data_IF_422031429722
#
_entry.id   IF_422031429722
#
_cell.length_a   1.000
_cell.length_b   1.000
_cell.length_c   1.000
_cell.angle_alpha   90.00
_cell.angle_beta   90.00
_cell.angle_gamma   90.00
#
_symmetry.space_group_name_H-M   'P 1'
#
loop_
_entity.id
_entity.type
_entity.pdbx_description
1 polymer ?
#
# COMPACT_ATOMS: atom_id res chain seq x y z
N UNK A 1 -8.37 20.18 -1.48
CA UNK A 1 -8.48 18.67 -0.82
C UNK A 1 -7.54 18.77 0.45
N UNK A 2 -6.22 18.33 0.21
CA UNK A 2 -5.46 17.65 1.26
C UNK A 2 -4.44 19.30 1.21
N UNK A 3 -4.61 20.61 1.11
CA UNK A 3 -3.76 21.42 1.05
C UNK A 3 -3.11 21.42 3.06
N UNK A 4 -2.00 21.26 2.55
CA UNK A 4 -0.87 21.79 4.09
C UNK A 4 -1.27 20.05 4.86
N UNK A 5 -1.60 19.75 4.41
CA UNK A 5 -1.36 17.81 4.84
C UNK A 5 -0.39 17.57 4.80
N UNK A 6 0.69 16.87 5.77
CA UNK A 6 1.87 16.19 5.38
C UNK A 6 1.56 14.41 5.31
N UNK A 7 1.88 14.18 3.92
CA UNK A 7 1.87 12.39 3.19
C UNK A 7 3.03 11.83 3.42
N UNK A 8 3.10 10.72 4.27
CA UNK A 8 4.20 10.17 4.07
C UNK A 8 3.65 8.70 3.34
N UNK A 9 4.59 8.17 2.11
CA UNK A 9 4.11 6.72 1.51
C UNK A 9 5.36 5.84 1.71
N UNK A 10 5.05 5.10 2.13
CA UNK A 10 5.91 3.79 1.92
C UNK A 10 5.52 3.23 1.20
N UNK A 11 6.50 2.58 0.47
CA UNK A 11 6.78 2.05 -1.08
C UNK A 11 6.44 2.89 -2.53
N UNK A 12 6.89 4.13 -2.15
CA UNK A 12 6.41 5.25 -2.65
C UNK A 12 7.66 5.12 -4.09
N UNK A 13 8.47 4.37 -4.50
CA UNK A 13 9.04 4.14 -5.68
C UNK A 13 8.41 3.62 -6.37
N UNK A 14 7.18 2.01 -5.74
CA UNK A 14 6.99 1.26 -6.22
C UNK A 14 5.88 1.51 -7.49
N UNK A 15 5.17 0.95 -8.31
CA UNK A 15 4.11 1.08 -9.23
C UNK A 15 2.99 2.15 -8.36
N UNK A 16 2.09 0.68 -7.69
CA UNK A 16 0.93 1.44 -6.63
C UNK A 16 1.72 2.76 -5.85
N UNK A 17 3.12 2.72 -4.97
CA UNK A 17 3.18 3.86 -4.34
C UNK A 17 3.67 4.90 -5.06
N UNK A 18 3.66 5.29 -6.09
CA UNK A 18 4.38 6.53 -6.63
C UNK A 18 3.01 6.96 -7.37
N UNK A 19 2.24 5.82 -7.87
CA UNK A 19 0.80 6.35 -8.31
C UNK A 19 -0.05 7.00 -7.22
N UNK A 20 -0.14 6.26 -6.21
CA UNK A 20 -0.81 7.00 -5.29
C UNK A 20 0.00 8.21 -4.52
N UNK A 21 0.92 8.31 -4.71
CA UNK A 21 1.79 9.84 -4.18
C UNK A 21 1.76 10.64 -5.09
N UNK A 22 1.57 10.65 -6.38
CA UNK A 22 1.23 11.41 -7.27
C UNK A 22 0.11 12.28 -7.33
N UNK A 23 -1.41 10.91 -6.89
CA UNK A 23 -2.81 11.43 -6.70
C UNK A 23 -3.05 12.42 -5.15
N UNK A 24 -2.26 12.07 -4.12
CA UNK A 24 -2.15 13.08 -2.99
C UNK A 24 -1.19 14.12 -3.46
N UNK A 25 0.30 14.34 -4.13
CA UNK A 25 0.28 16.13 -4.68
C UNK A 25 -0.71 16.63 -5.50
N UNK A 26 -1.44 15.86 -6.25
CA UNK A 26 -2.53 16.77 -7.03
C UNK A 26 -3.54 17.26 -6.29
N UNK A 27 -3.53 16.08 -5.14
CA UNK A 27 -4.60 17.03 -3.65
C UNK A 27 -4.28 18.02 -3.21
N UNK A 28 -3.01 18.05 -3.42
CA UNK A 28 -2.41 19.75 -2.51
C UNK A 28 -1.47 19.42 -1.30
N UNK A 29 -1.24 17.94 -1.07
CA UNK A 29 -0.65 17.90 0.02
C UNK A 29 0.96 17.48 -0.21
N UNK A 30 1.72 17.84 0.55
CA UNK A 30 3.05 17.62 0.65
C UNK A 30 3.42 16.16 1.07
N UNK A 31 3.81 15.86 -0.01
CA UNK A 31 4.43 14.15 0.03
C UNK A 31 6.06 13.77 0.54
N UNK A 32 5.91 12.77 1.25
CA UNK A 32 7.06 12.18 1.79
C UNK A 32 7.53 10.50 0.96
N UNK A 33 8.25 10.52 0.04
CA UNK A 33 8.45 9.37 -0.65
C UNK A 33 9.35 8.12 0.27
N UNK A 34 9.47 7.19 0.85
CA UNK A 34 10.13 6.18 1.48
C UNK A 34 9.95 4.88 0.17
N UNK A 35 11.51 4.74 0.25
CA UNK A 35 12.15 3.81 -0.87
C UNK A 35 13.14 3.20 0.15
N UNK A 36 13.26 1.17 -0.59
CA UNK A 36 14.27 0.77 -0.01
C UNK A 36 15.83 1.00 -0.44
N UNK A 37 15.66 1.69 -1.73
CA UNK A 37 17.27 2.04 -2.22
C UNK A 37 17.51 3.93 -2.68
N UNK A 38 18.37 4.28 -2.43
CA UNK A 38 18.41 5.44 -2.75
C UNK A 38 18.23 5.64 -4.69
N UNK A 39 19.12 5.17 -5.28
CA UNK A 39 18.69 5.32 -6.85
C UNK A 39 17.09 5.18 -7.26
N UNK A 40 16.24 4.22 -6.29
CA UNK A 40 14.51 4.24 -6.87
C UNK A 40 14.09 5.57 -6.23
N UNK A 41 14.57 5.59 -5.10
CA UNK A 41 14.07 7.47 -4.80
C UNK A 41 14.56 8.42 -5.26
N UNK A 42 15.38 8.66 -6.07
CA UNK A 42 15.83 9.60 -6.93
C UNK A 42 14.94 9.57 -8.09
N UNK A 43 15.02 8.17 -8.72
CA UNK A 43 14.12 8.02 -9.76
C UNK A 43 12.29 8.46 -10.04
N UNK A 44 11.75 8.52 -8.46
CA UNK A 44 10.43 8.33 -8.23
C UNK A 44 10.36 10.27 -7.96
N UNK A 45 11.54 10.60 -7.49
CA UNK A 45 11.64 11.88 -6.99
C UNK A 45 11.27 12.95 -8.40
N UNK A 46 12.16 12.44 -9.43
CA UNK A 46 12.42 13.24 -10.60
C UNK A 46 10.90 13.09 -11.52
N UNK A 47 10.28 12.24 -11.41
CA UNK A 47 8.63 12.06 -11.78
C UNK A 47 8.14 12.62 -11.07
N UNK A 48 7.87 12.73 -9.62
CA UNK A 48 6.88 13.31 -8.86
C UNK A 48 7.48 15.03 -8.32
N UNK A 49 8.43 15.18 -8.56
CA UNK A 49 8.97 17.05 -8.60
C UNK A 49 8.13 17.86 -9.65
N UNK A 50 8.55 17.63 -10.65
CA UNK A 50 7.10 18.54 -11.63
C UNK A 50 5.75 18.41 -11.55
N UNK A 51 5.17 17.26 -10.81
CA UNK A 51 3.61 16.86 -10.15
C UNK A 51 3.80 17.95 -9.36
N UNK A 52 4.15 17.79 -8.19
CA UNK A 52 4.65 19.14 -6.90
C UNK A 52 4.42 20.19 -7.32
N UNK A 53 5.70 20.47 -8.02
CA UNK A 53 5.45 22.18 -8.79
C UNK A 53 4.54 22.55 -9.52
N UNK A 54 3.71 21.41 -10.27
CA UNK A 54 2.52 22.28 -11.13
C UNK A 54 1.06 22.39 -9.78
N UNK A 55 1.30 21.88 -8.59
CA UNK A 55 0.09 21.79 -7.91
C UNK A 55 0.39 23.14 -6.17
N UNK A 56 1.60 24.03 -6.55
CA UNK A 56 1.91 24.22 -5.40
C UNK A 56 2.35 23.41 -4.60
N UNK A 57 2.46 22.58 -4.08
CA UNK A 57 3.53 22.03 -3.03
C UNK A 57 4.50 21.26 -3.27
N UNK A 58 5.43 20.27 -1.82
CA UNK A 58 6.69 19.66 -2.34
C UNK A 58 6.33 18.17 -2.11
N UNK A 59 7.94 17.66 -2.72
CA UNK A 59 7.68 16.37 -2.23
C UNK A 59 9.83 16.30 -1.82
N UNK A 60 9.56 15.61 -0.79
CA UNK A 60 10.57 14.74 -0.49
C UNK A 60 11.10 13.43 -0.14
N UNK A 61 12.14 12.85 -0.87
CA UNK A 61 12.66 11.16 -1.03
C UNK A 61 13.06 11.03 -0.18
N UNK A 62 13.24 9.47 0.84
CA UNK A 62 14.44 8.78 1.42
C UNK A 62 14.18 7.52 1.41
N UNK A 63 16.01 7.26 1.53
CA UNK A 63 16.15 5.79 1.44
C UNK A 63 15.92 5.03 2.57
N UNK A 64 14.85 4.42 3.00
CA UNK A 64 14.79 3.40 4.15
C UNK A 64 14.48 1.81 4.29
N UNK A 65 14.99 1.02 4.72
CA UNK A 65 14.47 -0.16 4.45
C UNK A 65 13.33 -0.59 5.94
N UNK A 66 11.95 -0.94 5.13
CA UNK A 66 10.88 -0.95 6.24
C UNK A 66 11.05 -2.33 7.12
N UNK A 67 11.69 -2.62 7.19
CA UNK A 67 12.16 -4.21 7.96
C UNK A 67 12.89 -3.76 9.52
N UNK A 68 13.41 -2.78 9.06
CA UNK A 68 14.90 -2.30 9.74
C UNK A 68 13.91 -0.92 10.75
N UNK A 69 13.63 -1.40 12.09
CA UNK A 69 13.13 -0.48 12.77
C UNK A 69 13.87 0.83 13.25
N UNK A 70 14.79 0.77 13.59
CA UNK A 70 16.20 1.71 14.05
C UNK A 70 16.19 2.52 12.72
N UNK A 71 16.30 1.80 11.74
CA UNK A 71 16.25 3.08 10.65
C UNK A 71 14.77 3.53 10.24
N UNK A 72 13.56 2.91 10.83
CA UNK A 72 12.53 3.90 10.78
C UNK A 72 12.17 4.82 11.77
N UNK A 73 12.62 4.33 12.97
CA UNK A 73 12.27 5.30 13.69
C UNK A 73 13.54 6.50 13.87
N UNK A 74 14.85 6.66 13.49
CA UNK A 74 15.36 7.74 12.81
C UNK A 74 14.68 8.54 11.37
N UNK A 75 14.32 7.88 11.03
CA UNK A 75 13.18 8.45 9.23
C UNK A 75 12.00 8.95 10.29
N UNK A 76 11.63 8.54 11.03
CA UNK A 76 10.25 9.40 11.86
C UNK A 76 10.74 10.49 12.49
N UNK A 77 12.13 10.38 13.12
CA UNK A 77 12.09 11.66 13.46
C UNK A 77 12.47 12.97 12.63
N UNK A 78 13.04 12.58 11.70
CA UNK A 78 13.65 13.23 10.56
C UNK A 78 12.21 14.14 9.85
N UNK A 79 11.36 13.18 9.99
CA UNK A 79 10.46 13.63 9.21
C UNK A 79 9.29 14.81 10.18
N UNK A 80 9.94 13.91 11.45
CA UNK A 80 9.07 15.45 12.40
C UNK A 80 9.71 16.56 12.50
N UNK A 81 10.69 16.48 12.72
CA UNK A 81 11.76 17.48 12.81
C UNK A 81 11.72 18.47 11.61
N UNK A 82 11.81 17.96 10.35
CA UNK A 82 11.35 18.89 9.07
C UNK A 82 10.13 19.38 8.58
N UNK A 83 9.17 18.43 9.19
CA UNK A 83 7.71 19.46 8.90
C UNK A 83 6.60 19.67 9.95
N UNK A 84 6.90 18.94 11.56
CA UNK A 84 6.62 19.05 12.91
C UNK A 84 5.40 18.05 12.70
N UNK A 85 4.52 18.03 12.12
CA UNK A 85 3.69 17.01 11.77
C UNK A 85 3.43 15.94 11.06
N UNK A 86 2.83 14.28 10.68
CA UNK A 86 2.27 13.89 9.51
C UNK A 86 0.69 13.54 9.87
N UNK A 87 -0.21 13.72 8.76
CA UNK A 87 -1.36 13.72 8.66
C UNK A 87 -2.14 12.51 7.89
N UNK A 88 -1.04 11.86 7.08
CA UNK A 88 -1.01 11.09 5.95
C UNK A 88 0.07 9.76 6.17
N UNK A 89 -0.54 8.11 6.59
CA UNK A 89 0.70 7.70 6.34
C UNK A 89 0.03 6.36 4.75
N UNK A 90 0.58 6.22 3.96
CA UNK A 90 0.28 5.07 2.97
C UNK A 90 1.37 3.94 2.96
N UNK A 91 0.62 2.57 3.57
CA UNK A 91 1.60 1.75 3.66
C UNK A 91 1.89 1.19 2.41
N UNK A 92 2.50 1.43 1.19
CA UNK A 92 2.39 0.95 -0.04
C UNK A 92 3.59 -0.70 -0.35
N UNK A 93 4.54 -0.12 0.97
CA UNK A 93 5.80 -1.34 0.79
C UNK A 93 5.09 -2.52 0.64
N UNK A 94 5.68 -3.22 -0.01
CA UNK A 94 4.97 -5.04 -0.50
C UNK A 94 5.69 -5.40 -1.45
N UNK A 95 5.16 -6.64 -1.98
CA UNK A 95 5.50 -7.46 -3.22
C UNK A 95 5.84 -9.03 -3.32
N UNK A 96 5.58 -9.17 -4.11
CA UNK A 96 5.74 -10.65 -3.73
C UNK A 96 7.68 -11.20 -3.41
N UNK A 97 7.85 -12.29 -3.18
CA UNK A 97 9.48 -12.38 -3.25
C UNK A 97 9.86 -13.68 -4.30
N UNK A 98 10.88 -13.76 -4.75
CA UNK A 98 11.22 -14.30 -5.28
C UNK A 98 11.96 -16.34 -5.12
N UNK A 99 10.74 -17.43 -5.27
CA UNK A 99 10.90 -18.65 -4.32
C UNK A 99 9.66 -18.36 -3.59
N UNK A 100 9.07 -17.67 -3.02
CA UNK A 100 7.93 -17.91 -2.55
C UNK A 100 6.70 -18.08 -2.84
N UNK A 101 6.52 -18.52 -4.19
CA UNK A 101 5.39 -18.71 -5.13
C UNK A 101 5.40 -20.18 -5.06
N UNK A 102 4.10 -21.20 -5.11
CA UNK A 102 4.36 -22.50 -4.76
C UNK A 102 3.37 -22.81 -6.37
N UNK A 103 4.51 -23.04 -7.18
CA UNK A 103 3.53 -23.21 -8.41
C UNK A 103 2.61 -24.50 -8.91
N UNK A 104 1.44 -24.21 -9.58
CA UNK A 104 1.03 -25.25 -10.18
C UNK A 104 1.31 -26.46 -10.14
N UNK A 105 2.52 -27.16 -10.36
CA UNK A 105 3.24 -28.66 -10.59
C UNK A 105 4.58 -28.68 -8.93
N UNK A 106 4.11 -27.95 -8.03
CA UNK A 106 4.97 -27.76 -6.69
C UNK A 106 4.05 -28.82 -5.52
N UNK A 107 4.77 -29.15 -5.12
CA UNK A 107 3.64 -29.61 -3.66
C UNK A 107 4.19 -28.80 -2.49
N UNK A 108 3.29 -28.23 -1.95
CA UNK A 108 2.92 -27.49 -0.94
C UNK A 108 4.24 -27.75 0.18
N UNK A 109 3.65 -28.87 0.67
CA UNK A 109 5.21 -29.45 1.61
C UNK A 109 6.60 -29.25 0.98
N UNK A 110 6.90 -28.71 -0.02
CA UNK A 110 8.09 -28.29 -0.34
C UNK A 110 8.30 -27.05 -0.96
N UNK A 111 7.63 -26.29 -0.19
CA UNK A 111 7.96 -24.82 -0.39
C UNK A 111 8.65 -24.06 0.62
N UNK A 112 9.69 -23.55 -0.11
CA UNK A 112 10.53 -22.56 0.64
C UNK A 112 10.24 -21.53 1.45
N UNK A 113 10.53 -22.23 2.48
CA UNK A 113 10.63 -21.64 4.11
C UNK A 113 10.75 -20.03 4.14
N UNK A 114 12.27 -19.89 4.35
CA UNK A 114 13.04 -18.69 4.11
C UNK A 114 12.21 -17.72 2.88
N UNK A 115 11.75 -18.32 1.55
CA UNK A 115 11.67 -17.29 0.92
C UNK A 115 9.96 -17.08 1.23
N UNK A 116 9.57 -17.65 1.72
CA UNK A 116 7.91 -18.01 2.54
C UNK A 116 7.91 -16.63 3.85
N UNK A 117 9.46 -16.64 5.01
CA UNK A 117 8.84 -15.84 5.78
C UNK A 117 9.24 -14.42 5.40
N UNK A 118 10.53 -14.31 4.66
CA UNK A 118 10.78 -12.79 3.58
C UNK A 118 9.37 -12.28 3.34
N UNK A 119 8.37 -12.93 2.81
CA UNK A 119 7.10 -12.41 1.63
C UNK A 119 6.18 -12.05 2.72
N UNK A 120 6.52 -12.69 4.16
CA UNK A 120 5.57 -12.33 5.33
C UNK A 120 6.21 -10.92 6.05
N UNK A 121 7.32 -11.10 6.04
CA UNK A 121 8.35 -9.98 7.29
C UNK A 121 8.13 -8.62 5.70
N UNK A 122 8.41 -8.55 4.49
CA UNK A 122 7.92 -7.47 3.95
C UNK A 122 6.72 -6.83 3.94
N UNK A 123 5.58 -7.94 3.64
CA UNK A 123 4.14 -7.31 3.77
C UNK A 123 3.87 -7.42 5.10
N UNK A 124 3.90 -7.88 6.26
CA UNK A 124 3.55 -7.34 7.20
C UNK A 124 4.18 -6.68 8.38
N UNK A 125 5.06 -6.94 8.81
CA UNK A 125 6.07 -6.24 9.61
C UNK A 125 6.30 -4.68 8.79
N UNK A 126 6.68 -4.78 7.39
CA UNK A 126 7.01 -3.85 6.53
C UNK A 126 5.81 -2.80 6.51
N UNK A 127 4.48 -3.36 7.29
CA UNK A 127 3.09 -2.51 7.34
C UNK A 127 3.05 -2.28 9.04
N UNK A 128 3.82 -2.88 9.95
CA UNK A 128 3.35 -2.81 11.30
C UNK A 128 4.23 -2.23 11.72
N UNK A 129 5.97 -1.60 11.40
CA UNK A 129 6.33 -0.89 11.78
C UNK A 129 6.39 0.53 11.24
N UNK A 130 6.25 0.91 10.44
CA UNK A 130 5.35 1.94 9.48
C UNK A 130 4.26 2.70 10.52
N UNK A 131 3.32 1.73 11.19
CA UNK A 131 1.80 2.36 11.52
C UNK A 131 2.31 2.56 13.02
N UNK A 132 2.85 2.08 13.84
CA UNK A 132 3.60 2.11 15.15
C UNK A 132 4.34 3.62 15.31
N UNK A 133 5.75 3.68 14.36
CA UNK A 133 6.48 4.61 14.34
C UNK A 133 5.58 6.21 14.03
N UNK A 134 5.09 6.10 12.98
CA UNK A 134 4.21 7.39 12.41
C UNK A 134 3.19 7.58 12.98
N UNK A 135 2.30 6.51 13.27
CA UNK A 135 1.18 6.38 14.33
C UNK A 135 1.71 6.73 15.95
N UNK A 136 2.41 7.21 16.23
CA UNK A 136 3.34 7.83 17.31
C UNK A 136 3.16 9.33 17.43
N UNK A 137 3.43 9.83 15.93
CA UNK A 137 3.24 11.19 15.78
C UNK A 137 1.78 11.86 15.51
N UNK A 138 0.95 10.50 15.20
CA UNK A 138 -0.37 11.24 14.82
C UNK A 138 -1.53 10.99 16.08
N UNK A 139 -0.90 10.15 17.10
CA UNK A 139 -1.45 9.73 18.82
C UNK A 139 -1.40 11.25 19.16
N UNK A 140 0.37 11.70 19.14
CA UNK A 140 0.39 12.87 19.91
C UNK A 140 -0.71 14.51 19.02
N UNK A 141 -0.43 14.00 17.96
CA UNK A 141 -1.11 15.34 17.40
C UNK A 141 -3.16 14.90 17.64
N UNK A 142 -3.27 13.60 18.36
CA UNK A 142 -4.52 13.79 18.13
C UNK A 142 -5.35 13.30 16.88
N UNK A 143 -4.72 13.61 15.92
CA UNK A 143 -5.26 13.66 14.18
C UNK A 143 -3.90 12.58 13.07
N UNK A 144 -4.98 11.75 12.46
CA UNK A 144 -4.17 10.73 11.49
C UNK A 144 -4.95 10.28 10.49
N UNK A 145 -4.11 10.13 9.42
CA UNK A 145 -5.50 9.29 8.43
C UNK A 145 -3.81 7.97 7.79
N UNK A 146 -4.19 6.53 8.48
CA UNK A 146 -3.67 5.65 8.38
C UNK A 146 -4.26 4.79 7.31
N UNK A 147 -3.38 4.31 6.00
CA UNK A 147 -4.15 3.63 4.91
C UNK A 147 -2.97 2.36 4.78
N UNK A 148 -3.30 1.33 5.00
CA UNK A 148 -2.76 0.23 5.03
C UNK A 148 -3.29 -0.26 3.26
N UNK A 149 -2.05 -0.73 2.23
CA UNK A 149 -2.53 -1.56 1.31
C UNK A 149 -2.91 -2.92 1.60
N UNK A 150 -4.06 -3.96 1.12
CA UNK A 150 -4.04 -5.10 1.83
C UNK A 150 -4.03 -5.41 0.22
N UNK A 151 -4.85 -6.60 -0.13
CA UNK A 151 -5.00 -7.13 -1.51
C UNK A 151 -6.30 -8.27 -1.41
N UNK A 152 -6.54 -8.53 -2.73
CA UNK A 152 -7.97 -9.11 -2.82
C UNK A 152 -7.36 -11.11 -2.29
N UNK A 153 -5.79 -10.90 -2.28
CA UNK A 153 -5.04 -12.13 -1.66
C UNK A 153 -5.90 -12.61 -0.13
N UNK A 154 -5.78 -11.64 0.76
CA UNK A 154 -6.53 -11.39 2.24
C UNK A 154 -8.07 -12.28 1.82
N UNK A 155 -8.80 -12.16 0.87
CA UNK A 155 -10.07 -12.51 0.74
C UNK A 155 -10.70 -13.78 0.48
N UNK A 156 -9.57 -13.97 -0.95
CA UNK A 156 -9.89 -15.31 -1.32
C UNK A 156 -8.42 -15.69 -1.65
N UNK A 157 -8.64 -17.59 -1.43
CA UNK A 157 -7.91 -17.86 -1.79
C UNK A 157 -7.26 -17.66 -3.10
N UNK A 158 -6.08 -17.32 -2.84
CA UNK A 158 -5.20 -17.11 -4.44
C UNK A 158 -4.21 -17.88 -4.84
N UNK A 159 -4.37 -18.57 -6.12
CA UNK A 159 -3.09 -19.56 -6.39
C UNK A 159 -1.97 -19.09 -5.60
N UNK A 160 -1.03 -20.02 -5.56
CA UNK A 160 0.40 -19.62 -5.78
C UNK A 160 1.06 -18.65 -4.87
N UNK A 161 -0.15 -17.78 -4.45
CA UNK A 161 0.78 -16.93 -3.19
C UNK A 161 0.46 -16.70 -1.28
N UNK A 162 0.53 -18.11 -0.93
CA UNK A 162 0.03 -18.71 0.64
C UNK A 162 1.22 -17.59 1.27
N UNK A 163 2.04 -17.13 1.22
CA UNK A 163 2.91 -16.35 2.29
C UNK A 163 2.60 -14.96 2.06
N UNK A 164 2.11 -14.28 1.15
CA UNK A 164 1.64 -13.21 0.51
C UNK A 164 0.41 -13.28 1.25
N UNK A 165 -0.69 -14.12 0.69
CA UNK A 165 -1.97 -13.85 1.58
C UNK A 165 -2.19 -14.14 2.94
N UNK A 166 -1.22 -14.88 3.78
CA UNK A 166 -0.75 -14.78 5.24
C UNK A 166 -0.80 -13.27 5.60
N UNK A 167 0.23 -12.96 4.79
CA UNK A 167 0.79 -11.20 5.20
C UNK A 167 -0.37 -10.68 5.09
N UNK A 168 -1.09 -10.26 3.91
CA UNK A 168 -2.22 -9.32 3.99
C UNK A 168 -3.56 -9.82 4.43
N UNK A 169 -3.64 -10.49 5.35
CA UNK A 169 -4.73 -10.52 6.14
C UNK A 169 -4.24 -10.27 7.43
N UNK A 170 -3.07 -10.78 7.77
CA UNK A 170 -2.55 -9.89 9.22
C UNK A 170 -2.74 -8.76 8.83
N UNK A 171 -2.44 -7.84 7.89
CA UNK A 171 -2.55 -6.58 7.73
C UNK A 171 -4.27 -5.71 7.85
N UNK A 172 -5.20 -6.98 7.38
CA UNK A 172 -6.18 -6.65 7.33
C UNK A 172 -6.79 -6.66 9.53
N UNK A 173 -6.33 -7.37 9.96
CA UNK A 173 -6.27 -7.16 11.50
C UNK A 173 -5.62 -6.75 11.76
N UNK A 174 -4.49 -5.88 11.51
CA UNK A 174 -3.70 -5.35 12.35
C UNK A 174 -4.60 -3.66 11.87
N UNK A 175 -5.21 -3.69 10.80
CA UNK A 175 -5.89 -2.30 10.38
C UNK A 175 -7.11 -2.25 11.35
N UNK A 176 -7.92 -2.98 11.48
CA UNK A 176 -8.89 -3.40 12.37
C UNK A 176 -8.40 -2.85 13.95
N UNK A 177 -7.87 -3.70 14.67
CA UNK A 177 -7.02 -3.53 15.52
C UNK A 177 -6.18 -1.90 16.20
N UNK A 178 -5.78 -1.39 15.30
CA UNK A 178 -5.44 -0.32 15.36
C UNK A 178 -6.52 0.91 15.75
N UNK A 179 -7.20 0.76 15.04
CA UNK A 179 -8.62 1.78 14.11
C UNK A 179 -9.14 1.73 15.65
N UNK A 180 -9.51 0.39 16.03
CA UNK A 180 -10.12 0.33 17.81
C UNK A 180 -9.59 1.25 19.41
N UNK A 181 -8.22 0.80 19.18
CA UNK A 181 -7.33 1.48 19.56
C UNK A 181 -7.02 2.71 20.10
N UNK A 182 -6.60 3.28 18.34
CA UNK A 182 -6.02 4.80 18.20
C UNK A 182 -7.84 5.85 18.54
N UNK A 183 -8.62 4.93 17.93
CA UNK A 183 -9.92 5.84 18.33
C UNK A 183 -10.56 5.90 20.08
N UNK A 184 -10.27 4.65 20.58
CA UNK A 184 -10.45 4.97 22.15
C UNK A 184 -9.60 5.45 22.44
N UNK A 185 -8.08 6.16 22.36
CA UNK A 185 -6.94 6.45 23.14
C UNK A 185 -6.40 7.30 22.92
N UNK A 186 -6.82 7.56 21.64
CA UNK A 186 -6.00 9.16 21.24
C UNK A 186 -7.05 10.47 20.36
N UNK A 187 -8.69 9.66 19.94
CA UNK A 187 -9.61 10.38 19.71
C UNK A 187 -10.21 9.77 18.49
N UNK A 188 -11.41 10.74 18.02
CA UNK A 188 -12.03 10.36 16.63
C UNK A 188 -11.75 10.68 15.35
N UNK A 189 -10.51 11.52 15.48
CA UNK A 189 -9.45 12.44 14.05
C UNK A 189 -8.67 11.74 14.07
N UNK A 190 -8.29 10.14 14.70
CA UNK A 190 -7.11 9.02 14.27
C UNK A 190 -7.72 7.90 13.41
N UNK A 191 -7.95 7.79 12.56
CA UNK A 191 -8.21 6.54 11.76
C UNK A 191 -7.56 6.09 11.22
N UNK A 192 -7.63 4.75 10.89
CA UNK A 192 -6.75 3.45 10.37
C UNK A 192 -7.41 2.63 9.71
N UNK A 193 -7.87 2.68 8.33
CA UNK A 193 -8.17 1.85 7.07
C UNK A 193 -7.38 1.42 6.08
N UNK A 194 -7.83 -0.20 4.83
CA UNK A 194 -7.23 -0.14 4.05
C UNK A 194 -8.13 -0.14 2.92
N UNK A 195 -7.33 -0.40 1.61
CA UNK A 195 -7.50 -0.57 0.59
C UNK A 195 -6.77 -1.50 0.02
N UNK A 196 -7.83 -3.00 -0.69
CA UNK A 196 -7.54 -4.39 -1.41
C UNK A 196 -7.46 -4.31 -3.00
N UNK A 197 -6.55 -3.90 -3.44
CA UNK A 197 -6.20 -3.96 -4.79
C UNK A 197 -7.14 -5.05 -5.10
N UNK A 198 -7.53 -5.33 -6.34
CA UNK A 198 -7.66 -6.30 -6.99
C UNK A 198 -6.65 -6.04 -8.16
N UNK A 199 -6.60 -7.12 -9.35
CA UNK A 199 -5.62 -6.82 -10.50
C UNK A 199 -5.27 -6.04 -11.54
N UNK A 200 -4.32 -5.49 -11.13
CA UNK A 200 -3.89 -4.31 -12.00
C UNK A 200 -2.46 -4.80 -12.48
N UNK A 201 -2.13 -3.94 -14.27
CA UNK A 201 -1.12 -4.13 -14.26
C UNK A 201 -0.06 -3.58 -14.38
N UNK A 202 0.89 -4.26 -13.77
CA UNK A 202 2.35 -3.50 -13.52
C UNK A 202 3.49 -4.37 -13.61
N UNK A 203 4.34 -3.60 -13.55
CA UNK A 203 6.33 -4.37 -13.59
C UNK A 203 6.19 -5.96 -13.04
N UNK A 204 5.53 -5.73 -11.82
CA UNK A 204 6.03 -7.17 -11.00
C UNK A 204 4.83 -8.48 -11.34
N UNK A 205 3.79 -8.27 -12.09
CA UNK A 205 2.52 -9.29 -12.36
C UNK A 205 2.34 -8.78 -14.00
N UNK A 206 3.57 -8.09 -14.89
CA UNK A 206 2.90 -8.18 -16.37
C UNK A 206 3.56 -9.84 -16.96
N UNK A 207 4.09 -10.27 -16.56
CA UNK A 207 5.11 -11.31 -16.72
C UNK A 207 4.09 -12.77 -16.63
N UNK A 208 2.70 -12.85 -15.26
CA UNK A 208 2.16 -13.55 -14.95
C UNK A 208 0.95 -13.00 -15.63
N UNK A 209 0.47 -12.07 -16.13
CA UNK A 209 -0.98 -11.60 -16.82
C UNK A 209 -0.81 -11.19 -18.60
N UNK A 210 0.50 -10.99 -19.07
CA UNK A 210 0.62 -10.76 -20.83
C UNK A 210 1.65 -11.52 -20.85
N UNK A 211 1.80 -12.03 -22.31
CA UNK A 211 2.41 -12.95 -23.00
C UNK A 211 3.83 -11.63 -23.77
N UNK A 212 4.58 -12.20 -23.99
CA UNK A 212 5.81 -11.60 -24.68
C UNK A 212 5.35 -10.60 -26.04
N UNK A 213 4.33 -10.98 -27.11
CA UNK A 213 3.45 -10.14 -27.87
C UNK A 213 2.22 -9.56 -26.94
N UNK A 214 2.12 -9.25 -25.62
CA UNK A 214 1.11 -8.38 -24.92
C UNK A 214 -0.57 -9.20 -24.84
N UNK A 215 -0.54 -9.97 -25.76
CA UNK A 215 -1.95 -10.65 -25.39
C UNK A 215 -1.94 -11.49 -23.83
N UNK A 216 -3.16 -11.60 -23.65
CA UNK A 216 -3.76 -12.27 -22.31
C UNK A 216 -3.09 -13.57 -21.98
N UNK A 217 -2.73 -14.40 -21.37
CA UNK A 217 -2.41 -15.25 -20.50
C UNK A 217 -3.41 -16.18 -19.56
N UNK A 218 -3.43 -17.43 -19.61
CA UNK A 218 -4.62 -18.23 -19.15
C UNK A 218 -4.84 -17.87 -17.86
N UNK A 219 -4.01 -17.57 -17.11
CA UNK A 219 -3.80 -16.99 -15.86
C UNK A 219 -5.01 -15.24 -15.82
N UNK A 220 -4.55 -14.78 -16.82
CA UNK A 220 -5.37 -13.31 -17.15
C UNK A 220 -6.85 -13.87 -17.83
N UNK A 221 -7.12 -14.61 -18.22
CA UNK A 221 -8.42 -15.01 -18.81
C UNK A 221 -9.23 -15.67 -17.23
N UNK A 222 -8.64 -16.25 -17.00
CA UNK A 222 -9.17 -16.99 -15.29
C UNK A 222 -9.80 -15.40 -14.28
N UNK A 223 -8.55 -14.37 -14.29
CA UNK A 223 -9.19 -13.56 -13.36
C UNK A 223 -9.84 -12.14 -14.28
N UNK A 224 -10.17 -12.31 -15.59
CA UNK A 224 -10.86 -11.91 -16.39
C UNK A 224 -12.64 -12.63 -16.00
N UNK A 225 -12.95 -13.39 -16.26
CA UNK A 225 -13.74 -14.06 -15.62
C UNK A 225 -14.47 -13.91 -14.69
N UNK A 226 -13.60 -13.81 -13.22
CA UNK A 226 -13.99 -14.02 -12.48
C UNK A 226 -14.02 -12.25 -11.87
N UNK A 227 -14.00 -10.94 -12.65
CA UNK A 227 -14.01 -9.77 -12.48
C UNK A 227 -14.96 -9.34 -13.42
N UNK A 228 -16.39 -8.76 -12.73
CA UNK A 228 -17.65 -8.34 -13.20
C UNK A 228 -17.44 -7.34 -14.28
N UNK A 229 -16.66 -6.44 -14.29
CA UNK A 229 -15.97 -5.50 -14.78
C UNK A 229 -15.24 -5.47 -16.11
N UNK A 230 -14.94 -6.96 -15.94
CA UNK A 230 -14.00 -7.78 -17.42
C UNK A 230 -13.00 -7.01 -17.81
N UNK A 231 -11.89 -6.19 -16.77
CA UNK A 231 -10.98 -5.45 -17.01
C UNK A 231 -10.15 -5.66 -15.85
N UNK A 232 -8.86 -5.51 -16.04
CA UNK A 232 -7.95 -5.43 -15.32
C UNK A 232 -7.73 -3.61 -14.89
N UNK A 233 -7.90 -3.34 -13.64
CA UNK A 233 -7.67 -1.97 -12.97
C UNK A 233 -6.73 -1.12 -13.97
N UNK A 234 -7.16 0.36 -14.33
CA UNK A 234 -6.13 0.93 -14.32
C UNK A 234 -5.31 1.69 -12.77
N UNK A 235 -3.67 1.82 -12.71
CA UNK A 235 -3.53 2.36 -11.17
C UNK A 235 -4.37 3.47 -10.76
N UNK A 236 -4.40 4.46 -11.49
CA UNK A 236 -5.02 5.73 -10.94
C UNK A 236 -6.53 5.51 -10.60
N UNK A 237 -6.83 4.78 -11.03
CA UNK A 237 -8.48 4.20 -10.37
C UNK A 237 -7.96 3.90 -8.79
N UNK A 238 -6.81 3.73 -8.12
CA UNK A 238 -6.81 3.56 -6.42
C UNK A 238 -6.83 5.09 -6.01
N UNK A 239 -6.81 6.24 -7.05
CA UNK A 239 -6.23 7.73 -6.37
C UNK A 239 -7.68 8.30 -5.32
N UNK A 240 -8.79 7.81 -6.22
CA UNK A 240 -9.87 8.45 -5.40
C UNK A 240 -10.36 7.96 -4.04
N UNK A 241 -10.22 6.87 -4.05
CA UNK A 241 -10.68 6.00 -2.82
C UNK A 241 -9.39 6.45 -1.61
N UNK A 242 -8.05 6.67 -2.07
CA UNK A 242 -7.27 7.10 -1.42
C UNK A 242 -6.98 8.32 -0.36
N UNK A 243 -7.83 9.47 -1.49
CA UNK A 243 -7.93 10.73 -1.60
C UNK A 243 -8.87 10.94 -0.48
N UNK A 244 -10.08 10.04 -0.60
CA UNK A 244 -11.16 9.82 0.03
C UNK A 244 -11.13 9.45 1.79
N UNK A 245 -10.45 9.06 1.83
CA UNK A 245 -9.61 7.94 3.07
C UNK A 245 -8.65 8.90 3.97
N UNK A 246 -7.87 9.41 3.04
CA UNK A 246 -7.08 10.96 3.41
C UNK A 246 -7.73 11.90 3.60
N UNK A 247 -9.17 12.26 3.29
CA UNK A 247 -9.35 13.63 3.72
C UNK A 247 -10.51 13.44 5.08
N UNK A 248 -11.02 14.72 5.21
CA UNK A 248 -11.66 14.53 6.18
C UNK A 248 -12.93 14.26 5.91
N UNK A 249 -13.42 14.31 4.50
CA UNK A 249 -14.96 13.34 4.32
C UNK A 249 -14.45 12.04 4.44
N UNK A 250 -13.96 11.40 4.98
CA UNK A 250 -13.79 10.28 6.00
C UNK A 250 -14.10 10.20 7.30
N UNK A 251 -14.66 11.09 7.69
CA UNK A 251 -14.17 12.01 9.22
C UNK A 251 -15.31 10.14 10.19
N UNK A 252 -15.94 9.41 9.62
CA UNK A 252 -16.38 8.77 10.25
C UNK A 252 -16.17 7.11 9.44
N UNK A 253 -15.11 7.15 8.96
CA UNK A 253 -14.41 5.60 8.44
C UNK A 253 -13.27 5.50 9.10
N UNK A 254 -13.27 4.21 9.81
CA UNK A 254 -12.19 3.88 10.30
C UNK A 254 -12.45 2.25 10.53
N UNK A 255 -11.42 1.50 10.40
CA UNK A 255 -11.39 0.01 10.58
C UNK A 255 -12.13 -0.79 9.21
N UNK A 256 -12.29 -0.20 7.72
CA UNK A 256 -12.60 -0.55 7.27
C UNK A 256 -11.31 -1.33 6.21
N UNK A 257 -11.84 -2.04 5.33
CA UNK A 257 -10.83 -2.62 4.50
C UNK A 257 -12.04 -3.07 3.19
N UNK A 258 -11.21 -1.90 1.84
CA UNK A 258 -12.35 -1.65 0.54
C UNK A 258 -11.94 -1.98 -0.24
N UNK A 259 -12.50 -3.13 -0.73
CA UNK A 259 -12.40 -3.18 -2.12
C UNK A 259 -11.96 -2.64 -3.51
N UNK A 260 -10.98 -2.48 -4.00
CA UNK A 260 -11.26 -1.92 -5.25
C UNK A 260 -10.87 -2.89 -6.75
N UNK A 261 -11.34 -3.52 -6.67
CA UNK A 261 -10.92 -4.73 -7.78
C UNK A 261 -12.25 -5.10 -8.58
N UNK A 262 -12.65 -4.54 -9.08
CA UNK A 262 -13.84 -4.46 -10.59
C UNK A 262 -14.66 -5.94 -9.86
N UNK A 263 -15.36 -6.28 -8.70
CA UNK A 263 -15.94 -6.94 -8.18
C UNK A 263 -15.72 -8.36 -8.45
N UNK A 264 -14.25 -8.35 -8.06
CA UNK A 264 -13.55 -9.48 -8.14
C UNK A 264 -14.21 -10.53 -7.09
N UNK A 265 -13.99 -9.52 -5.89
CA UNK A 265 -14.24 -10.29 -4.36
C UNK A 265 -15.77 -10.70 -4.20
N UNK A 266 -16.95 -9.99 -5.36
CA UNK A 266 -18.52 -9.40 -4.87
C UNK A 266 -18.85 -11.16 -5.73
N UNK A 267 -18.41 -11.99 -6.90
CA UNK A 267 -18.54 -12.26 -7.51
C UNK A 267 -17.84 -13.90 -7.23
N UNK A 268 -18.73 -14.84 -7.12
CA UNK A 268 -19.12 -16.00 -6.93
C UNK A 268 -18.29 -16.94 -8.20
N UNK A 269 -18.32 -16.49 -9.26
CA UNK A 269 -17.87 -16.84 -10.52
C UNK A 269 -19.49 -17.63 -11.65
N UNK A 270 -20.12 -18.09 -10.81
CA UNK A 270 -21.74 -18.30 -11.13
C UNK A 270 -22.61 -17.17 -11.21
#
# INVERSE_FOLDING_TARGET
MLKGKIAVVTGGTGVLGSNVSQGLLEAGATGVIVGSRQETVDKAMAKLQPVADANGTSVTGFACNMLDHDAITELTAKVKNQFGRVDILVNAAGGNVAGANIMDDMNVFDCDMDALKKVVDLNLWGTVYPCLSFGKIMAEQKSGSIINVSSMAAYDALSRVMGYSIAKEGVNALTKWLAQDFARKYGDKLRVNAISPGFFIGEQNRKALLNEDGSLTARSHKVLNKTPMGRFGDISELNGIVRFLASDEASFVTGTIIPVDGGFSSFSGV
#
